data_IF_938753409334
#
_entry.id   IF_938753409334
#
_cell.length_a   1.000
_cell.length_b   1.000
_cell.length_c   1.000
_cell.angle_alpha   90.00
_cell.angle_beta   90.00
_cell.angle_gamma   90.00
#
_symmetry.space_group_name_H-M   'P 1'
#
loop_
_entity.id
_entity.type
_entity.pdbx_description
1 polymer ?
#
# COMPACT_ATOMS: atom_id res chain seq x y z
N UNK A 1 110.34 -30.86 51.62
CA UNK A 1 110.20 -29.84 50.45
C UNK A 1 109.11 -28.69 51.03
N UNK A 2 109.83 -27.58 50.77
CA UNK A 2 109.57 -25.98 50.90
C UNK A 2 108.03 -26.04 51.47
N UNK A 3 108.08 -25.09 52.48
CA UNK A 3 108.67 -23.43 52.31
C UNK A 3 107.30 -22.45 52.10
N UNK A 4 106.82 -21.90 52.98
CA UNK A 4 106.04 -20.62 52.99
C UNK A 4 104.58 -20.60 52.54
N UNK A 5 103.32 -19.69 53.40
CA UNK A 5 104.08 -18.56 54.09
C UNK A 5 102.88 -18.38 54.90
N UNK A 6 102.95 -18.19 56.30
CA UNK A 6 102.05 -17.78 57.35
C UNK A 6 102.17 -16.06 57.55
N UNK A 7 101.04 -15.01 57.12
CA UNK A 7 100.99 -14.05 58.12
C UNK A 7 99.57 -13.65 58.17
N UNK A 8 99.52 -13.14 59.48
CA UNK A 8 98.62 -12.11 59.97
C UNK A 8 98.55 -10.78 59.78
N UNK A 9 97.64 -10.12 59.42
CA UNK A 9 96.82 -9.22 60.45
C UNK A 9 95.91 -8.62 59.90
N UNK A 10 94.65 -7.57 60.93
CA UNK A 10 93.87 -7.64 61.83
C UNK A 10 92.60 -6.68 61.78
N UNK A 11 91.65 -6.57 62.69
CA UNK A 11 90.34 -5.71 62.02
C UNK A 11 90.75 -4.55 62.38
N UNK A 12 89.80 -3.71 61.51
CA UNK A 12 89.46 -2.38 61.57
C UNK A 12 87.82 -1.73 62.00
N UNK A 13 87.75 -1.27 63.30
CA UNK A 13 86.85 -0.27 63.69
C UNK A 13 85.51 -0.07 62.34
N UNK A 14 84.24 -0.17 63.16
CA UNK A 14 82.92 -0.16 62.65
C UNK A 14 83.16 1.72 61.97
N UNK A 15 83.22 2.01 61.20
CA UNK A 15 83.41 2.95 60.27
C UNK A 15 82.32 3.97 61.09
N UNK A 16 82.70 4.88 62.10
CA UNK A 16 81.95 6.06 62.11
C UNK A 16 82.10 7.05 61.19
N UNK A 17 81.03 6.69 60.27
CA UNK A 17 81.35 7.96 58.77
C UNK A 17 80.08 9.03 59.32
N UNK A 18 81.58 10.14 59.51
CA UNK A 18 80.86 11.46 59.79
C UNK A 18 80.24 11.49 58.25
N UNK A 19 79.23 11.86 57.97
CA UNK A 19 78.40 11.79 56.70
C UNK A 19 79.02 13.20 56.64
N UNK A 20 79.60 13.65 54.93
CA UNK A 20 79.52 15.40 54.78
C UNK A 20 78.29 16.05 54.88
N UNK A 21 77.63 16.81 56.07
CA UNK A 21 76.59 17.59 56.80
C UNK A 21 76.46 18.72 56.07
N UNK A 22 76.47 19.06 54.67
CA UNK A 22 75.84 20.59 54.73
C UNK A 22 74.98 21.82 55.50
N UNK A 23 75.48 22.67 55.66
CA UNK A 23 74.18 23.19 56.93
C UNK A 23 73.55 22.88 57.95
N UNK A 24 74.20 21.33 58.78
CA UNK A 24 73.63 20.84 60.19
C UNK A 24 72.67 19.89 59.53
N UNK A 25 72.59 19.40 57.87
CA UNK A 25 71.68 18.40 57.37
C UNK A 25 72.17 16.94 56.52
N UNK A 26 72.05 15.85 56.80
CA UNK A 26 72.57 15.15 56.50
C UNK A 26 72.34 14.43 54.58
N UNK A 27 72.61 14.14 53.93
CA UNK A 27 72.63 13.72 52.19
C UNK A 27 71.01 12.96 52.18
N UNK A 28 70.70 12.46 53.15
CA UNK A 28 69.74 11.82 53.09
C UNK A 28 67.87 13.29 53.21
N UNK A 29 68.03 14.31 53.89
CA UNK A 29 67.73 15.11 54.05
C UNK A 29 67.62 16.24 52.89
N UNK A 30 69.04 16.38 52.76
CA UNK A 30 68.72 17.00 51.16
C UNK A 30 68.53 16.56 49.81
N UNK A 31 68.37 15.26 49.99
CA UNK A 31 67.45 14.31 48.88
C UNK A 31 65.79 14.57 49.53
N UNK A 32 65.49 14.40 50.11
CA UNK A 32 63.77 14.70 50.95
C UNK A 32 63.46 15.88 50.81
N UNK A 33 64.43 17.08 50.84
CA UNK A 33 64.09 18.51 50.46
C UNK A 33 63.95 18.90 49.20
N UNK A 34 65.26 17.91 48.12
CA UNK A 34 64.65 18.24 46.82
C UNK A 34 63.26 17.52 45.68
N UNK A 35 63.15 16.25 46.74
CA UNK A 35 61.84 15.46 46.65
C UNK A 35 61.00 16.68 46.73
N UNK A 36 60.56 16.95 48.44
CA UNK A 36 59.39 17.99 48.30
C UNK A 36 59.20 19.05 47.22
N UNK A 37 60.74 19.68 46.91
CA UNK A 37 60.73 20.97 46.18
C UNK A 37 60.37 20.44 45.09
N UNK A 38 60.26 19.06 44.41
CA UNK A 38 59.81 18.96 43.02
C UNK A 38 58.12 18.29 43.40
N UNK A 39 57.64 17.99 44.46
CA UNK A 39 56.24 17.54 44.67
C UNK A 39 55.90 18.83 44.65
N UNK A 40 56.41 20.12 45.42
CA UNK A 40 55.60 21.24 45.44
C UNK A 40 55.76 22.25 44.24
N UNK A 41 56.90 21.50 43.21
CA UNK A 41 56.84 22.69 41.68
C UNK A 41 55.45 21.59 41.38
N UNK A 42 55.84 20.08 41.68
CA UNK A 42 54.61 19.86 40.41
C UNK A 42 52.88 20.19 41.10
N UNK A 43 52.99 20.19 42.19
CA UNK A 43 51.60 21.06 42.69
C UNK A 43 51.07 22.31 42.39
N UNK A 44 52.15 23.14 42.18
CA UNK A 44 52.20 24.69 41.81
C UNK A 44 51.98 24.35 40.24
N UNK A 45 52.46 23.74 39.80
CA UNK A 45 52.31 23.40 38.18
C UNK A 45 50.80 22.61 37.56
N UNK A 46 50.40 22.31 38.75
CA UNK A 46 48.74 21.97 38.71
C UNK A 46 48.60 20.50 37.83
N UNK A 47 49.73 19.56 38.10
CA UNK A 47 50.10 18.40 37.25
C UNK A 47 48.97 17.33 37.75
N UNK A 48 48.61 17.29 38.79
CA UNK A 48 47.37 16.43 39.01
C UNK A 48 46.51 16.94 38.69
N UNK A 49 46.04 18.33 38.34
CA UNK A 49 44.60 18.52 38.33
C UNK A 49 44.78 18.57 36.95
N UNK A 50 45.56 18.93 35.92
CA UNK A 50 45.18 18.73 34.41
C UNK A 50 45.37 17.15 33.78
N UNK A 51 45.77 15.83 34.92
CA UNK A 51 45.62 14.58 34.43
C UNK A 51 44.02 14.68 35.00
N UNK A 52 42.98 14.47 36.04
CA UNK A 52 41.61 14.65 36.61
C UNK A 52 41.31 14.99 35.51
N UNK A 53 41.13 16.27 34.88
CA UNK A 53 40.52 16.92 33.90
C UNK A 53 40.91 16.12 32.61
N UNK A 54 41.95 15.80 32.29
CA UNK A 54 41.92 14.74 31.04
C UNK A 54 41.04 13.34 31.24
N UNK A 55 41.33 12.92 32.36
CA UNK A 55 40.00 11.97 32.39
C UNK A 55 38.70 11.98 32.35
N UNK A 56 38.35 13.01 33.19
CA UNK A 56 37.14 13.69 32.67
C UNK A 56 36.15 14.39 32.05
N UNK A 57 37.45 14.56 30.99
CA UNK A 57 36.84 14.84 29.70
C UNK A 57 36.48 13.49 28.84
N UNK A 58 37.91 12.47 29.33
CA UNK A 58 37.32 11.02 28.09
C UNK A 58 36.13 10.41 29.10
N UNK A 59 35.37 10.69 30.31
CA UNK A 59 34.49 9.95 30.76
C UNK A 59 33.28 10.54 30.26
N UNK A 60 33.35 12.07 29.84
CA UNK A 60 32.49 12.88 28.98
C UNK A 60 32.12 12.17 28.00
N UNK A 61 33.02 12.59 27.09
CA UNK A 61 32.94 11.91 25.74
C UNK A 61 32.13 10.90 25.54
N UNK A 62 32.74 9.29 26.80
CA UNK A 62 32.64 7.81 26.40
C UNK A 62 31.10 7.85 26.95
N UNK A 63 30.28 9.12 28.00
CA UNK A 63 29.25 9.42 28.49
C UNK A 63 28.36 9.54 27.25
N UNK A 64 28.53 11.03 26.77
CA UNK A 64 28.10 11.10 25.27
C UNK A 64 28.31 10.08 24.44
N UNK A 65 28.76 9.12 24.15
CA UNK A 65 29.25 8.24 22.58
C UNK A 65 27.81 7.34 23.17
N UNK A 66 27.81 6.65 24.63
CA UNK A 66 27.00 5.84 25.24
C UNK A 66 25.75 6.77 25.11
N UNK A 67 25.01 7.77 25.10
CA UNK A 67 24.07 8.52 25.05
C UNK A 67 23.21 8.62 24.03
N UNK A 68 24.01 8.87 22.88
CA UNK A 68 24.42 8.77 21.40
C UNK A 68 23.86 7.70 20.88
N UNK A 69 24.40 6.32 21.42
CA UNK A 69 24.14 4.88 21.32
C UNK A 69 22.93 4.25 21.41
N UNK A 70 22.35 4.93 22.75
CA UNK A 70 21.40 4.40 23.18
C UNK A 70 20.13 5.14 22.54
N UNK A 71 20.10 6.63 22.09
CA UNK A 71 19.40 7.21 21.47
C UNK A 71 19.33 6.96 19.74
N UNK A 72 20.37 6.33 19.61
CA UNK A 72 20.31 5.96 17.93
C UNK A 72 18.95 4.22 18.40
N UNK A 73 19.59 3.90 19.21
CA UNK A 73 18.94 2.38 19.25
C UNK A 73 17.32 2.40 19.39
N UNK A 74 17.15 3.35 20.48
CA UNK A 74 15.87 3.63 20.75
C UNK A 74 14.89 4.24 19.36
N UNK A 75 15.83 5.19 18.24
CA UNK A 75 15.29 5.63 17.31
C UNK A 75 15.17 4.24 16.27
N UNK A 76 16.21 3.22 16.06
CA UNK A 76 16.45 2.24 15.16
C UNK A 76 15.17 1.61 15.89
N UNK A 77 14.84 1.29 16.96
CA UNK A 77 13.53 0.29 17.50
C UNK A 77 12.06 0.76 17.30
N UNK A 78 12.26 2.20 17.46
CA UNK A 78 10.62 2.65 16.47
C UNK A 78 10.94 3.33 15.53
N UNK A 79 11.05 2.93 14.73
CA UNK A 79 11.27 3.15 13.68
C UNK A 79 10.79 1.73 12.94
N UNK A 80 11.86 0.60 13.57
CA UNK A 80 11.17 -0.52 13.28
C UNK A 80 9.87 -0.93 13.32
N UNK A 81 9.17 -0.76 15.00
CA UNK A 81 8.03 -0.60 15.41
C UNK A 81 6.90 0.21 14.34
N UNK A 82 7.35 0.94 13.62
CA UNK A 82 6.67 1.86 12.95
C UNK A 82 6.34 1.22 12.04
N UNK A 83 7.62 0.56 11.20
CA UNK A 83 7.42 0.01 9.46
C UNK A 83 6.42 -1.31 10.07
N UNK A 84 6.79 -2.23 11.15
CA UNK A 84 6.32 -3.78 11.13
C UNK A 84 4.78 -3.38 11.48
N UNK A 85 4.17 -1.69 11.96
CA UNK A 85 2.66 -1.43 11.93
C UNK A 85 2.47 -1.23 10.76
N UNK A 86 3.04 -0.63 9.81
CA UNK A 86 2.74 -0.21 8.58
C UNK A 86 2.40 -0.91 7.71
N UNK A 87 3.45 -1.86 7.91
CA UNK A 87 3.72 -3.44 7.15
C UNK A 87 1.97 -3.86 7.28
N UNK A 88 1.58 -4.01 8.36
CA UNK A 88 0.66 -5.17 9.41
C UNK A 88 -0.86 -3.94 8.64
N UNK A 89 -0.99 -2.71 8.63
CA UNK A 89 -1.87 -1.72 8.31
C UNK A 89 -2.21 -2.25 6.31
N UNK A 90 -0.74 -2.04 5.80
CA UNK A 90 -0.80 -2.34 4.36
C UNK A 90 -1.47 -3.59 4.07
N UNK A 91 -1.22 -4.56 5.02
CA UNK A 91 -1.78 -6.17 4.51
C UNK A 91 -2.76 -6.16 4.49
N UNK A 92 -3.90 -5.31 5.49
CA UNK A 92 -5.17 -5.22 5.93
C UNK A 92 -5.69 -4.26 4.63
N UNK A 93 -5.11 -3.25 4.19
CA UNK A 93 -6.02 -2.66 3.84
C UNK A 93 -5.93 -3.23 2.02
N UNK A 94 -4.84 -3.95 1.86
CA UNK A 94 -4.65 -5.20 0.53
C UNK A 94 -5.92 -5.97 0.62
N UNK A 95 -6.13 -6.46 1.97
CA UNK A 95 -7.10 -8.15 1.94
C UNK A 95 -8.05 -6.96 1.71
N UNK A 96 -8.31 -5.94 2.73
CA UNK A 96 -10.28 -4.97 2.06
C UNK A 96 -10.39 -4.74 0.93
N UNK A 97 -9.35 -4.40 0.47
CA UNK A 97 -9.54 -4.07 -1.37
C UNK A 97 -9.85 -5.21 -2.03
N UNK A 98 -8.97 -6.33 -1.74
CA UNK A 98 -9.65 -7.79 -2.48
C UNK A 98 -10.75 -8.24 -2.43
N UNK A 99 -11.19 -7.72 -0.45
CA UNK A 99 -12.85 -7.99 -0.92
C UNK A 99 -13.97 -7.26 -1.05
N UNK A 100 -13.30 -5.88 -1.53
CA UNK A 100 -14.09 -5.10 -1.72
C UNK A 100 -14.72 -4.85 -3.24
N UNK A 101 -13.14 -5.12 -3.96
CA UNK A 101 -13.04 -5.51 -5.96
C UNK A 101 -13.84 -7.22 -5.86
N UNK A 102 -14.06 -7.90 -5.10
CA UNK A 102 -15.00 -8.94 -4.93
C UNK A 102 -16.28 -8.91 -5.29
N UNK A 103 -16.38 -8.01 -3.99
CA UNK A 103 -17.85 -7.69 -3.48
C UNK A 103 -18.54 -6.76 -5.07
N UNK A 104 -17.54 -5.25 -5.58
CA UNK A 104 -18.09 -4.99 -6.93
C UNK A 104 -18.07 -5.74 -7.94
N UNK A 105 -16.94 -6.30 -8.01
CA UNK A 105 -17.07 -7.93 -9.39
C UNK A 105 -18.73 -8.63 -9.59
N UNK A 106 -19.09 -9.06 -8.11
CA UNK A 106 -20.25 -9.53 -8.20
C UNK A 106 -21.69 -9.02 -8.31
N UNK A 107 -21.44 -7.60 -7.68
CA UNK A 107 -22.12 -6.89 -7.99
C UNK A 107 -22.34 -6.54 -9.47
N UNK A 108 -21.41 -6.37 -9.95
CA UNK A 108 -21.55 -5.76 -11.55
C UNK A 108 -22.05 -7.05 -11.98
N UNK A 109 -21.97 -8.08 -11.96
CA UNK A 109 -22.43 -9.74 -13.02
C UNK A 109 -23.97 -9.56 -12.58
N UNK A 110 -24.01 -9.33 -10.87
CA UNK A 110 -25.38 -9.56 -10.59
C UNK A 110 -26.78 -8.62 -11.66
N UNK A 111 -25.74 -7.32 -11.45
CA UNK A 111 -26.28 -6.32 -12.43
C UNK A 111 -26.49 -6.74 -13.68
N UNK A 112 -25.11 -7.09 -14.26
CA UNK A 112 -25.57 -7.01 -16.33
C UNK A 112 -26.17 -8.45 -16.42
N UNK A 113 -26.42 -9.46 -15.31
CA UNK A 113 -27.24 -10.56 -15.90
C UNK A 113 -29.07 -10.23 -15.68
N UNK A 114 -29.38 -9.36 -14.70
CA UNK A 114 -30.06 -8.62 -14.80
C UNK A 114 -30.71 -7.74 -15.67
N UNK A 115 -29.96 -7.01 -16.33
CA UNK A 115 -29.56 -6.02 -17.40
C UNK A 115 -30.10 -7.14 -18.71
N UNK A 116 -29.45 -8.13 -18.77
CA UNK A 116 -29.40 -9.10 -20.20
C UNK A 116 -30.53 -9.57 -19.88
N UNK A 117 -31.34 -10.27 -18.61
CA UNK A 117 -32.95 -10.49 -18.78
C UNK A 117 -33.95 -9.91 -19.57
N UNK A 118 -33.50 -8.50 -18.66
CA UNK A 118 -34.57 -7.23 -19.22
C UNK A 118 -34.54 -6.76 -20.43
N UNK A 119 -33.16 -7.02 -21.34
CA UNK A 119 -32.86 -6.73 -22.60
C UNK A 119 -33.22 -8.04 -23.21
N UNK A 120 -33.43 -9.42 -22.98
CA UNK A 120 -34.00 -10.37 -23.66
C UNK A 120 -35.56 -10.32 -23.50
N UNK A 121 -35.91 -9.91 -22.73
CA UNK A 121 -37.72 -9.68 -22.25
C UNK A 121 -37.99 -8.97 -23.42
N UNK A 122 -37.64 -7.57 -23.30
CA UNK A 122 -37.74 -6.44 -24.49
C UNK A 122 -37.81 -6.64 -25.80
N UNK A 123 -36.73 -7.62 -25.92
CA UNK A 123 -36.53 -7.80 -27.51
C UNK A 123 -37.53 -9.04 -27.92
N UNK A 124 -38.22 -10.02 -27.15
CA UNK A 124 -38.97 -10.88 -27.24
C UNK A 124 -40.16 -9.76 -27.19
N UNK A 125 -40.94 -9.26 -26.63
CA UNK A 125 -41.86 -8.35 -26.72
C UNK A 125 -42.05 -8.24 -27.75
N UNK A 126 -40.84 -7.06 -28.28
CA UNK A 126 -41.01 -6.22 -29.58
C UNK A 126 -41.15 -7.57 -30.70
N UNK A 127 -40.59 -8.52 -30.60
CA UNK A 127 -40.57 -9.93 -31.66
C UNK A 127 -42.39 -10.17 -31.59
N UNK A 128 -42.44 -10.78 -30.66
CA UNK A 128 -44.58 -10.82 -30.54
C UNK A 128 -45.40 -9.74 -30.70
N UNK A 129 -44.87 -8.70 -30.74
CA UNK A 129 -45.88 -7.48 -31.56
C UNK A 129 -45.53 -7.18 -32.96
N UNK A 130 -44.49 -7.84 -33.15
CA UNK A 130 -44.07 -7.78 -35.03
C UNK A 130 -44.89 -8.90 -35.41
N UNK A 131 -44.90 -9.88 -34.87
CA UNK A 131 -45.53 -11.11 -35.51
C UNK A 131 -46.82 -10.80 -35.48
N UNK A 132 -47.25 -10.12 -34.45
CA UNK A 132 -49.04 -9.59 -34.35
C UNK A 132 -49.28 -8.97 -35.05
N UNK A 133 -48.93 -7.53 -35.61
CA UNK A 133 -48.76 -6.37 -36.51
C UNK A 133 -48.87 -7.28 -37.98
N UNK A 134 -47.87 -8.80 -38.28
CA UNK A 134 -47.58 -8.98 -39.47
C UNK A 134 -48.83 -9.76 -39.91
N UNK A 135 -49.07 -10.67 -38.81
CA UNK A 135 -50.80 -11.58 -38.98
C UNK A 135 -51.92 -11.14 -39.14
N UNK A 136 -52.24 -9.62 -38.49
CA UNK A 136 -53.21 -8.59 -39.22
C UNK A 136 -52.91 -8.44 -40.25
N UNK A 137 -52.25 -8.09 -40.53
CA UNK A 137 -51.97 -7.58 -41.99
C UNK A 137 -51.99 -8.79 -42.85
N UNK A 138 -51.11 -10.13 -43.06
CA UNK A 138 -51.45 -10.65 -43.57
C UNK A 138 -52.79 -11.37 -43.86
N UNK A 139 -54.11 -11.59 -42.71
CA UNK A 139 -55.17 -12.06 -42.54
C UNK A 139 -56.52 -10.71 -43.60
N UNK A 140 -55.61 -8.86 -43.26
CA UNK A 140 -56.50 -8.20 -44.34
C UNK A 140 -56.28 -8.05 -45.31
N UNK A 141 -54.87 -8.50 -45.65
CA UNK A 141 -54.54 -8.92 -47.35
C UNK A 141 -55.08 -10.05 -47.76
N UNK A 142 -55.77 -11.61 -47.32
CA UNK A 142 -56.26 -12.56 -47.54
C UNK A 142 -57.73 -11.99 -47.74
N UNK A 143 -58.65 -11.31 -47.03
CA UNK A 143 -59.70 -11.07 -46.97
C UNK A 143 -60.08 -9.88 -48.28
N UNK A 144 -58.91 -8.92 -48.50
CA UNK A 144 -58.55 -8.14 -49.59
C UNK A 144 -58.56 -8.86 -51.19
N UNK A 145 -57.94 -9.74 -51.04
CA UNK A 145 -57.59 -10.96 -52.25
C UNK A 145 -58.96 -11.48 -52.10
N UNK A 146 -59.61 -12.21 -51.70
CA UNK A 146 -60.39 -12.69 -51.33
C UNK A 146 -61.89 -12.16 -52.15
N UNK A 147 -62.32 -10.79 -51.23
CA UNK A 147 -62.96 -9.48 -51.88
C UNK A 147 -62.79 -9.53 -53.36
N UNK A 148 -62.12 -8.92 -53.89
CA UNK A 148 -61.21 -9.42 -55.56
C UNK A 148 -61.92 -10.28 -56.00
N UNK A 149 -61.07 -11.62 -55.61
CA UNK A 149 -62.02 -12.67 -56.44
C UNK A 149 -63.36 -12.65 -56.55
N UNK A 150 -63.90 -12.34 -55.31
CA UNK A 150 -65.38 -12.64 -54.92
C UNK A 150 -66.02 -11.81 -56.27
N UNK A 151 -65.74 -10.30 -55.79
CA UNK A 151 -65.62 -9.35 -57.39
C UNK A 151 -65.58 -9.83 -58.54
N UNK A 152 -64.51 -10.18 -59.15
CA UNK A 152 -64.12 -10.91 -60.43
C UNK A 152 -65.10 -11.59 -61.02
N UNK A 153 -65.49 -12.66 -60.01
CA UNK A 153 -66.52 -14.19 -60.49
C UNK A 153 -67.85 -13.53 -60.25
N UNK A 154 -68.26 -12.54 -59.82
CA UNK A 154 -69.77 -11.87 -59.71
C UNK A 154 -70.25 -11.10 -60.90
N UNK A 155 -68.82 -9.94 -61.01
CA UNK A 155 -68.86 -9.77 -62.39
C UNK A 155 -68.88 -10.45 -63.64
N UNK A 156 -68.08 -11.62 -63.92
CA UNK A 156 -68.40 -12.70 -64.58
C UNK A 156 -69.93 -13.17 -64.51
N UNK A 157 -69.98 -13.90 -63.95
CA UNK A 157 -71.44 -14.22 -63.77
C UNK A 157 -71.96 -13.12 -64.10
N UNK A 158 -72.78 -12.32 -63.92
CA UNK A 158 -73.19 -10.96 -64.40
C UNK A 158 -73.20 -10.78 -65.52
N UNK A 159 -72.71 -10.49 -66.28
CA UNK A 159 -72.08 -10.79 -67.99
C UNK A 159 -72.40 -11.58 -68.55
N UNK A 160 -72.03 -12.94 -67.82
CA UNK A 160 -72.57 -14.18 -68.65
C UNK A 160 -74.67 -14.22 -68.74
N UNK A 161 -75.03 -13.82 -67.31
CA UNK A 161 -76.24 -13.92 -67.56
C UNK A 161 -77.22 -12.36 -67.52
N UNK A 162 -76.68 -11.44 -68.43
CA UNK A 162 -76.93 -10.46 -68.58
C UNK A 162 -78.01 -10.47 -70.26
N UNK A 163 -79.19 -10.47 -70.30
CA UNK A 163 -79.43 -10.87 -71.46
C UNK A 163 -80.29 -9.21 -71.88
N UNK A 164 -80.41 -8.91 -72.73
CA UNK A 164 -81.47 -7.54 -72.89
C UNK A 164 -82.83 -7.55 -72.25
N UNK A 165 -83.44 -8.16 -71.58
CA UNK A 165 -84.31 -8.56 -70.75
C UNK A 165 -84.32 -8.27 -69.57
N UNK A 166 -83.24 -8.80 -69.05
CA UNK A 166 -82.78 -8.50 -67.43
C UNK A 166 -82.08 -6.92 -67.65
N UNK A 167 -81.22 -6.63 -68.23
CA UNK A 167 -80.86 -5.26 -68.65
C UNK A 167 -82.34 -3.62 -68.98
N UNK A 168 -83.07 -4.52 -69.21
CA UNK A 168 -84.20 -3.45 -69.29
C UNK A 168 -84.92 -3.27 -68.12
N UNK A 169 -85.11 -4.55 -67.45
CA UNK A 169 -86.15 -4.84 -65.97
C UNK A 169 -85.20 -4.14 -64.92
N UNK A 170 -83.76 -3.72 -64.84
CA UNK A 170 -83.22 -3.20 -63.93
C UNK A 170 -82.77 -1.67 -63.94
N UNK A 171 -82.97 -1.44 -65.12
CA UNK A 171 -83.33 0.15 -65.52
C UNK A 171 -84.76 0.96 -65.00
N UNK A 172 -85.56 -0.36 -65.35
CA UNK A 172 -87.04 0.05 -64.97
C UNK A 172 -87.09 0.11 -63.34
N UNK A 173 -86.26 -0.92 -62.97
CA UNK A 173 -86.20 -0.76 -61.10
C UNK A 173 -85.65 0.01 -60.71
N UNK A 174 -84.13 0.78 -61.20
CA UNK A 174 -83.55 2.12 -60.46
C UNK A 174 -84.58 3.01 -61.10
N UNK A 175 -84.72 3.52 -61.88
CA UNK A 175 -86.13 4.52 -62.02
C UNK A 175 -87.16 4.55 -61.40
N UNK A 176 -87.66 3.24 -61.13
CA UNK A 176 -88.62 3.04 -59.79
C UNK A 176 -87.93 3.28 -58.38
N UNK A 177 -87.10 2.93 -58.36
CA UNK A 177 -86.32 3.19 -57.14
C UNK A 177 -85.85 4.52 -56.52
N UNK A 178 -85.46 5.32 -57.44
CA UNK A 178 -85.56 7.15 -57.68
C UNK A 178 -86.70 7.66 -57.56
N UNK A 179 -87.76 7.41 -58.06
CA UNK A 179 -89.29 7.89 -57.97
C UNK A 179 -89.77 7.53 -56.68
N UNK A 180 -89.16 6.51 -56.12
CA UNK A 180 -89.35 6.26 -54.35
C UNK A 180 -88.76 7.00 -53.18
N UNK A 181 -87.79 7.38 -53.36
CA UNK A 181 -86.85 8.66 -52.75
C UNK A 181 -87.25 9.97 -53.12
#
# INVERSE_FOLDING_TARGET
MAEHAMTEAPGGAAHAEVEPSAFGLTPPAWIALAMLAVFALLLWKKVPAAIGRALDAKIATIRQQLDEAAQLRAEAESLKAEYEAKAAQADAEAATMVERARTEAAGIVAQAEADAAALVERRTRMAEDKIAAAERAAIDEVRSRAATAAAAAAERLLRDKLDAKADKAMVDATIGGLARR
#
